data_IF_453844245540
#
_entry.id   IF_453844245540
#
_cell.length_a   1.000
_cell.length_b   1.000
_cell.length_c   1.000
_cell.angle_alpha   90.00
_cell.angle_beta   90.00
_cell.angle_gamma   90.00
#
_symmetry.space_group_name_H-M   'P 1'
#
loop_
_entity.id
_entity.type
_entity.pdbx_description
1 polymer ?
#
# COMPACT_ATOMS: atom_id res chain seq x y z
N UNK A 1 -2.42 -6.62 -27.96
CA UNK A 1 -1.84 -7.09 -27.84
C UNK A 1 -2.33 -7.00 -25.74
N UNK A 2 -2.62 -7.58 -25.23
CA UNK A 2 -2.84 -8.10 -23.71
C UNK A 2 -2.12 -7.72 -22.99
N UNK A 3 -1.60 -6.33 -22.36
CA UNK A 3 -1.22 -5.81 -21.35
C UNK A 3 -1.83 -6.70 -20.24
N UNK A 4 -1.63 -7.68 -19.41
CA UNK A 4 -1.85 -7.80 -18.23
C UNK A 4 -1.21 -7.14 -16.92
N UNK A 5 -2.29 -6.04 -16.79
CA UNK A 5 -2.20 -5.45 -15.33
C UNK A 5 -1.21 -6.67 -14.29
N UNK A 6 -0.38 -6.42 -13.98
CA UNK A 6 0.32 -7.47 -12.71
C UNK A 6 -0.31 -6.92 -11.55
N UNK A 7 -0.56 -7.54 -10.61
CA UNK A 7 -1.14 -7.08 -9.49
C UNK A 7 -0.52 -8.38 -8.33
N UNK A 8 0.13 -7.72 -7.55
CA UNK A 8 0.93 -8.40 -6.18
C UNK A 8 0.52 -7.84 -5.30
N UNK A 9 0.50 -8.66 -4.06
CA UNK A 9 -0.24 -9.06 -2.56
C UNK A 9 1.21 -8.78 -2.10
N UNK A 10 0.89 -8.08 -1.29
CA UNK A 10 1.80 -7.31 -0.11
C UNK A 10 1.46 -7.32 1.17
N UNK A 11 2.36 -7.35 2.01
CA UNK A 11 2.46 -6.23 3.34
C UNK A 11 3.31 -5.63 4.08
N UNK A 12 2.47 -4.31 4.51
CA UNK A 12 2.98 -3.42 5.39
C UNK A 12 3.19 -3.90 6.77
N UNK A 13 4.19 -4.25 7.18
CA UNK A 13 4.63 -5.00 8.78
C UNK A 13 5.21 -3.39 9.38
N UNK A 14 5.20 -2.95 10.79
CA UNK A 14 5.09 -2.64 11.78
C UNK A 14 6.08 -2.76 12.59
N UNK A 15 7.03 -1.86 13.17
CA UNK A 15 7.78 -2.50 14.54
C UNK A 15 6.95 -2.87 15.34
N UNK A 16 5.70 -2.93 15.86
CA UNK A 16 4.66 -3.20 16.51
C UNK A 16 4.17 -4.38 16.47
N UNK A 17 4.64 -4.99 15.41
CA UNK A 17 4.13 -6.07 14.81
C UNK A 17 2.35 -6.11 14.21
N UNK A 18 2.08 -4.92 14.11
CA UNK A 18 0.68 -4.58 13.02
C UNK A 18 0.78 -5.27 11.40
N UNK A 19 0.18 -5.92 10.93
CA UNK A 19 0.10 -6.30 9.66
C UNK A 19 -1.01 -5.55 9.13
N UNK A 20 -0.80 -4.68 7.62
CA UNK A 20 -1.55 -4.00 6.82
C UNK A 20 -1.71 -4.53 5.53
N UNK A 21 -2.68 -5.31 5.20
CA UNK A 21 -2.70 -5.82 3.83
C UNK A 21 -2.70 -4.90 2.77
N UNK A 22 -1.98 -4.74 1.66
CA UNK A 22 -1.38 -4.64 0.22
C UNK A 22 -2.22 -4.93 -0.82
N UNK A 23 -2.15 -4.28 -1.78
CA UNK A 23 -2.21 -4.90 -3.70
C UNK A 23 -1.71 -3.66 -4.03
N UNK A 24 -0.34 -4.26 -4.79
CA UNK A 24 0.00 -3.21 -5.65
C UNK A 24 -0.29 -3.57 -7.16
N UNK A 25 -0.36 -2.83 -8.00
CA UNK A 25 -1.55 -2.66 -9.16
C UNK A 25 -0.60 -1.93 -10.44
N UNK A 26 -0.12 -2.75 -11.58
CA UNK A 26 0.65 -2.24 -12.28
C UNK A 26 -1.00 -1.64 -13.70
N UNK A 27 -1.13 -0.19 -13.68
CA UNK A 27 -2.41 0.35 -14.80
C UNK A 27 -1.68 0.24 -15.86
N UNK A 28 -2.55 0.23 -16.86
CA UNK A 28 -2.11 -0.06 -18.43
C UNK A 28 -1.30 1.04 -19.00
N UNK A 29 -1.48 2.58 -17.79
CA UNK A 29 -0.91 3.84 -18.43
C UNK A 29 0.55 3.98 -17.59
N UNK A 30 1.28 3.23 -17.74
CA UNK A 30 2.57 3.28 -16.83
C UNK A 30 2.49 3.63 -15.11
N UNK A 31 1.04 4.01 -14.95
CA UNK A 31 0.67 4.46 -13.37
C UNK A 31 0.89 2.86 -12.46
N UNK A 32 1.18 3.16 -11.21
CA UNK A 32 0.77 1.96 -10.02
C UNK A 32 -0.19 2.59 -8.87
N UNK A 33 -1.08 1.52 -8.83
CA UNK A 33 -1.74 2.02 -7.51
C UNK A 33 -1.68 0.52 -6.20
N UNK A 34 -0.99 1.48 -5.43
CA UNK A 34 -1.10 1.06 -3.96
C UNK A 34 -2.15 1.02 -3.10
N UNK A 35 -3.57 -0.33 -2.86
CA UNK A 35 -4.53 -0.05 -2.43
C UNK A 35 -4.03 -0.84 -0.96
N UNK A 36 -3.94 -0.01 0.48
CA UNK A 36 -3.77 -0.57 1.80
C UNK A 36 -5.17 -0.33 2.61
N UNK A 37 -5.22 -1.72 2.90
CA UNK A 37 -6.60 -2.12 3.25
C UNK A 37 -6.15 -2.00 4.79
N UNK A 38 -7.09 -1.47 5.35
CA UNK A 38 -6.77 -1.48 7.05
C UNK A 38 -8.04 -1.28 8.17
N UNK A 39 -8.54 -1.45 8.74
CA UNK A 39 -9.62 -1.47 10.00
C UNK A 39 -9.46 0.02 10.85
N UNK A 40 -10.32 0.41 11.05
CA UNK A 40 -10.77 1.67 11.73
C UNK A 40 -12.00 1.53 12.84
N UNK A 41 -11.81 1.49 14.13
CA UNK A 41 -13.39 1.49 15.28
C UNK A 41 -14.33 0.12 14.32
N UNK A 42 -13.34 -1.47 14.09
CA UNK A 42 -14.34 -2.53 13.78
C UNK A 42 -14.91 -2.14 12.03
N UNK A 43 -14.15 -0.81 11.48
CA UNK A 43 -14.76 -1.16 10.10
C UNK A 43 -13.79 -0.79 9.13
N UNK A 44 -14.04 -1.56 8.08
CA UNK A 44 -12.82 -2.08 7.59
C UNK A 44 -12.80 -0.92 5.99
N UNK A 45 -11.84 -0.38 6.40
CA UNK A 45 -11.76 0.85 5.15
C UNK A 45 -10.76 0.37 3.62
N UNK A 46 -10.22 0.97 3.08
CA UNK A 46 -8.98 1.30 1.53
C UNK A 46 -8.26 2.69 1.40
N UNK A 47 -7.58 2.58 1.69
CA UNK A 47 -6.65 3.82 0.68
C UNK A 47 -6.18 3.64 -0.55
N UNK A 48 -6.45 4.31 -1.18
CA UNK A 48 -5.86 4.24 -3.04
C UNK A 48 -4.81 4.73 -3.61
N UNK A 49 -3.52 4.84 -3.66
CA UNK A 49 -2.31 5.82 -3.41
C UNK A 49 -1.98 5.33 -5.11
N UNK A 50 -2.24 6.55 -5.83
CA UNK A 50 -1.26 6.24 -7.75
C UNK A 50 0.04 7.14 -7.67
N UNK A 51 0.50 6.32 -8.38
CA UNK A 51 2.15 6.61 -8.81
C UNK A 51 2.63 6.42 -9.96
N UNK A 52 3.35 7.07 -9.91
CA UNK A 52 4.36 6.60 -11.58
C UNK A 52 5.32 5.37 -11.81
N UNK A 53 5.75 4.91 -10.46
CA UNK A 53 6.92 3.99 -10.09
C UNK A 53 5.77 2.90 -9.02
N UNK A 54 6.39 1.75 -9.04
CA UNK A 54 6.07 1.07 -8.03
C UNK A 54 6.95 1.05 -6.44
N UNK A 55 7.77 1.66 -6.36
CA UNK A 55 8.51 1.65 -5.07
C UNK A 55 7.93 3.16 -4.55
N UNK A 56 7.89 4.00 -5.46
CA UNK A 56 6.71 5.28 -4.66
C UNK A 56 5.54 4.98 -4.23
N UNK A 57 4.64 4.50 -5.22
CA UNK A 57 3.25 3.82 -4.78
C UNK A 57 3.30 3.25 -3.36
N UNK A 58 4.36 2.06 -2.93
CA UNK A 58 4.97 1.17 -1.98
C UNK A 58 5.27 2.31 -0.99
N UNK A 59 6.13 3.27 -1.42
CA UNK A 59 6.73 4.03 -0.17
C UNK A 59 5.51 4.98 0.36
N UNK A 60 4.50 6.13 -0.49
CA UNK A 60 3.44 6.88 -0.10
C UNK A 60 2.93 5.73 0.72
N UNK A 61 2.55 4.67 0.10
CA UNK A 61 1.15 3.58 1.49
C UNK A 61 2.54 3.75 2.35
N UNK A 62 3.17 3.33 2.58
CA UNK A 62 4.15 3.39 3.86
C UNK A 62 3.85 4.80 4.55
N UNK A 63 4.06 5.93 3.77
CA UNK A 63 3.82 7.29 4.57
C UNK A 63 2.89 7.63 5.29
N UNK A 64 1.20 6.85 4.40
CA UNK A 64 -0.21 7.11 4.82
C UNK A 64 -0.70 6.29 5.59
N UNK A 65 0.03 5.12 5.94
CA UNK A 65 -0.26 4.38 7.33
C UNK A 65 0.74 5.33 8.52
N UNK A 66 2.03 5.71 7.91
CA UNK A 66 2.39 6.80 9.47
C UNK A 66 1.67 7.61 9.58
N UNK A 67 1.81 8.72 9.00
CA UNK A 67 0.40 9.93 8.71
C UNK A 67 -0.86 9.91 8.97
N UNK A 68 -1.65 8.53 9.51
CA UNK A 68 -2.86 8.78 9.34
C UNK A 68 -3.19 7.62 10.45
N UNK A 69 -2.65 6.79 10.41
CA UNK A 69 -3.10 5.18 11.18
C UNK A 69 -1.97 4.80 11.90
N UNK A 70 -0.95 5.32 12.47
CA UNK A 70 0.48 4.34 13.08
C UNK A 70 1.39 5.26 13.03
N UNK A 71 1.27 6.35 13.55
CA UNK A 71 2.40 7.43 13.66
C UNK A 71 3.97 6.57 13.76
N UNK A 72 4.02 6.08 14.85
CA UNK A 72 5.40 5.20 15.54
C UNK A 72 5.74 4.10 14.61
N UNK A 73 4.93 3.94 13.22
CA UNK A 73 5.00 2.73 12.61
C UNK A 73 6.50 2.94 11.78
N UNK A 74 7.78 1.85 12.57
CA UNK A 74 9.15 1.63 11.47
C UNK A 74 8.22 1.01 10.57
N UNK A 75 8.11 0.95 8.91
CA UNK A 75 8.04 0.06 8.46
C UNK A 75 9.39 -1.03 7.92
N UNK A 76 9.09 -2.09 7.75
CA UNK A 76 10.39 -2.81 7.37
C UNK A 76 10.49 -3.26 5.65
N UNK A 77 11.43 -2.43 5.18
CA UNK A 77 11.62 -2.44 3.48
C UNK A 77 11.62 -3.73 2.94
N UNK A 78 10.89 -4.19 1.62
CA UNK A 78 10.99 -4.69 1.11
C UNK A 78 11.87 -5.65 0.73
#
# INVERSE_FOLDING_TARGET
MTTRSATEAMHIITNSGKVFNMLITQQQNNTWIATVIYEINSTLQHENIHQYDRNSAYQTACDFIKNNIDRLATIQPL
#
